data_IF_487290091922
#
_entry.id   IF_487290091922
#
_cell.length_a   1.000
_cell.length_b   1.000
_cell.length_c   1.000
_cell.angle_alpha   90.00
_cell.angle_beta   90.00
_cell.angle_gamma   90.00
#
_symmetry.space_group_name_H-M   'P 1'
#
loop_
_entity.id
_entity.type
_entity.pdbx_description
1 polymer ?
#
# COMPACT_ATOMS: atom_id res chain seq x y z
N UNK A 1 -2.02 10.18 44.20
CA UNK A 1 -0.70 10.13 43.05
C UNK A 1 -1.11 9.22 41.97
N UNK A 2 -1.69 9.35 41.07
CA UNK A 2 -2.28 8.35 40.08
C UNK A 2 -1.21 7.79 39.21
N UNK A 3 -0.97 6.74 39.35
CA UNK A 3 -0.15 5.83 38.21
C UNK A 3 -0.72 5.63 36.90
N UNK A 4 0.01 6.94 35.74
CA UNK A 4 -0.37 6.28 34.37
C UNK A 4 0.20 5.71 34.16
N UNK A 5 0.11 3.91 33.80
CA UNK A 5 0.95 3.13 33.22
C UNK A 5 1.12 3.53 31.55
N UNK A 6 2.08 4.13 30.82
CA UNK A 6 2.19 4.42 29.72
C UNK A 6 1.60 3.25 28.77
N UNK A 7 0.90 3.56 27.70
CA UNK A 7 0.27 3.10 27.04
C UNK A 7 0.90 1.90 25.85
N UNK A 8 2.58 1.32 26.43
CA UNK A 8 3.01 0.69 25.42
C UNK A 8 3.90 -0.41 26.04
N UNK A 9 3.11 -0.77 26.75
CA UNK A 9 3.59 -2.65 27.43
C UNK A 9 2.92 -3.05 26.03
N UNK A 10 4.13 -4.41 26.08
CA UNK A 10 3.82 -5.56 25.25
C UNK A 10 3.03 -6.65 26.02
N UNK A 11 2.57 -6.22 27.22
CA UNK A 11 1.82 -7.00 27.91
C UNK A 11 0.05 -7.43 27.18
N UNK A 12 0.26 -8.26 26.47
CA UNK A 12 -0.81 -9.18 26.13
C UNK A 12 -2.17 -9.01 27.36
N UNK A 13 -3.46 -8.46 26.90
CA UNK A 13 -3.97 -8.64 27.72
C UNK A 13 -5.08 -10.01 27.19
N UNK A 14 -4.99 -10.47 27.77
CA UNK A 14 -6.59 -12.15 27.34
C UNK A 14 -7.81 -11.61 26.74
N UNK A 15 -7.72 -11.05 25.21
CA UNK A 15 -8.17 -10.81 24.40
C UNK A 15 -8.79 -11.86 23.46
N UNK A 16 -9.89 -12.42 22.86
CA UNK A 16 -10.83 -13.18 22.03
C UNK A 16 -9.66 -13.98 21.49
N UNK A 17 -8.93 -15.20 21.84
CA UNK A 17 -7.88 -15.68 20.58
C UNK A 17 -8.37 -16.21 19.53
N UNK A 18 -7.94 -15.50 18.22
CA UNK A 18 -8.49 -15.91 17.41
C UNK A 18 -8.21 -17.08 16.89
N UNK A 19 -8.87 -17.89 16.22
CA UNK A 19 -8.61 -19.44 16.00
C UNK A 19 -7.88 -19.42 15.09
N UNK A 20 -6.73 -19.84 15.14
CA UNK A 20 -5.75 -19.95 14.24
C UNK A 20 -5.48 -21.19 13.95
N UNK A 21 -5.82 -21.57 12.15
CA UNK A 21 -5.59 -22.83 12.17
C UNK A 21 -4.47 -23.99 12.37
N UNK A 22 -4.56 -25.02 12.16
CA UNK A 22 -3.65 -25.78 12.64
C UNK A 22 -2.80 -26.24 11.82
N UNK A 23 -3.10 -26.01 10.27
CA UNK A 23 -2.10 -25.71 9.31
C UNK A 23 -1.33 -24.53 8.90
N UNK A 24 -1.15 -23.18 9.60
CA UNK A 24 -1.15 -22.06 10.03
C UNK A 24 0.60 -22.34 10.14
N UNK A 25 1.01 -22.12 8.88
CA UNK A 25 2.94 -22.79 9.23
C UNK A 25 3.43 -21.88 9.03
N UNK A 26 4.69 -21.15 9.77
CA UNK A 26 5.96 -19.76 9.35
C UNK A 26 6.28 -20.04 8.56
N UNK A 27 6.50 -19.12 7.34
CA UNK A 27 6.67 -19.39 5.95
C UNK A 27 7.96 -18.26 6.08
N UNK A 28 9.46 -18.80 5.03
CA UNK A 28 10.26 -17.74 4.13
C UNK A 28 10.38 -17.58 3.38
N UNK A 29 9.90 -16.08 2.31
CA UNK A 29 10.16 -16.00 1.17
C UNK A 29 11.27 -15.14 0.71
N UNK A 30 12.62 -16.02 0.73
CA UNK A 30 13.56 -15.54 0.22
C UNK A 30 14.02 -14.39 -1.02
N UNK A 31 14.31 -13.12 -1.00
CA UNK A 31 14.82 -12.17 -1.83
C UNK A 31 15.83 -12.63 -2.81
N UNK A 32 15.45 -12.56 -3.80
CA UNK A 32 15.86 -12.83 -5.20
C UNK A 32 17.62 -11.33 -5.82
N UNK A 33 17.48 -10.71 -4.84
CA UNK A 33 17.89 -9.55 -5.29
C UNK A 33 17.58 -8.42 -6.11
N UNK A 34 16.36 -8.80 -7.59
CA UNK A 34 15.57 -8.39 -8.51
C UNK A 34 14.08 -8.01 -8.15
N UNK A 35 14.22 -7.81 -6.97
CA UNK A 35 12.32 -7.73 -6.55
C UNK A 35 11.80 -8.35 -6.40
N UNK A 36 11.98 -9.79 -6.66
CA UNK A 36 11.34 -10.79 -6.54
C UNK A 36 11.42 -11.89 -5.49
N UNK A 37 10.75 -13.07 -5.08
CA UNK A 37 10.77 -13.60 -3.62
C UNK A 37 10.33 -15.01 -4.69
N UNK A 38 11.22 -15.93 -3.86
CA UNK A 38 11.19 -17.66 -4.56
C UNK A 38 9.79 -18.29 -4.12
N UNK A 39 8.80 -18.38 -4.70
CA UNK A 39 7.69 -19.00 -4.26
C UNK A 39 6.75 -17.53 -4.37
N UNK A 40 6.42 -16.63 -4.76
CA UNK A 40 5.80 -15.60 -4.51
C UNK A 40 5.77 -15.22 -6.26
N UNK A 41 4.64 -15.11 -7.05
CA UNK A 41 4.55 -14.78 -8.20
C UNK A 41 4.15 -13.51 -8.56
N UNK A 42 4.48 -12.93 -9.43
CA UNK A 42 4.40 -11.75 -10.00
C UNK A 42 3.04 -11.71 -10.94
N UNK A 43 2.53 -10.65 -10.29
CA UNK A 43 1.05 -10.65 -11.19
C UNK A 43 0.48 -9.02 -11.35
N UNK A 44 -0.42 -8.99 -12.24
CA UNK A 44 -0.76 -7.62 -12.44
C UNK A 44 -1.14 -7.38 -10.98
N UNK A 45 -1.51 -5.81 -11.31
CA UNK A 45 -1.64 -4.50 -10.35
C UNK A 45 -3.60 -5.56 -10.28
N UNK A 46 -3.97 -5.15 -10.91
CA UNK A 46 -5.70 -5.28 -11.25
C UNK A 46 -5.74 -6.07 -12.45
N UNK A 47 -6.52 -7.15 -12.54
CA UNK A 47 -7.06 -8.00 -13.70
C UNK A 47 -7.61 -7.33 -15.21
N UNK A 48 -8.23 -5.88 -14.78
CA UNK A 48 -8.74 -5.01 -15.83
C UNK A 48 -9.07 -3.58 -15.44
N UNK A 49 -9.00 -2.67 -16.51
CA UNK A 49 -8.83 -1.22 -15.84
C UNK A 49 -8.00 -0.34 -16.78
N UNK A 50 -8.70 1.23 -16.93
CA UNK A 50 -7.58 2.03 -17.79
C UNK A 50 -6.97 3.16 -17.19
N UNK A 51 -7.02 3.27 -15.93
CA UNK A 51 -7.05 4.37 -14.92
C UNK A 51 -5.90 3.66 -13.58
N UNK A 52 -4.89 3.04 -14.63
CA UNK A 52 -3.38 2.29 -13.93
C UNK A 52 -2.78 2.06 -15.05
N UNK A 53 -1.45 2.44 -15.10
CA UNK A 53 -0.25 1.65 -15.91
C UNK A 53 0.89 1.40 -15.05
N UNK A 54 1.92 0.44 -16.40
CA UNK A 54 2.96 0.14 -15.62
C UNK A 54 3.45 0.02 -14.37
N UNK A 55 2.64 -1.15 -13.83
CA UNK A 55 2.32 -1.77 -12.77
C UNK A 55 2.22 -3.42 -12.19
N UNK A 56 3.35 -3.45 -11.28
CA UNK A 56 2.83 -5.08 -11.04
C UNK A 56 2.52 -5.31 -9.40
N UNK A 57 2.75 -6.39 -8.70
CA UNK A 57 2.51 -6.86 -7.63
C UNK A 57 2.92 -8.27 -7.69
N UNK A 58 3.57 -8.14 -5.71
CA UNK A 58 3.70 -9.63 -5.64
C UNK A 58 3.40 -9.77 -3.99
N UNK A 59 2.17 -10.81 -4.16
CA UNK A 59 1.90 -10.59 -2.11
C UNK A 59 2.40 -11.17 -1.62
N UNK A 60 3.36 -10.71 -0.74
CA UNK A 60 4.16 -11.49 0.27
C UNK A 60 3.94 -12.23 1.25
N UNK A 61 2.81 -11.69 2.00
CA UNK A 61 2.46 -12.55 2.90
C UNK A 61 0.46 -12.08 2.65
N UNK A 62 -0.26 -13.35 3.15
CA UNK A 62 -2.05 -12.84 3.10
C UNK A 62 -2.44 -13.60 2.04
N UNK A 63 -1.81 -14.12 1.84
CA UNK A 63 -2.48 -14.86 0.19
C UNK A 63 -2.10 -16.78 -0.31
N UNK A 64 -0.97 -16.89 0.85
CA UNK A 64 -0.35 -18.27 0.77
C UNK A 64 -1.14 -18.87 1.92
N UNK A 65 -1.80 -18.93 2.56
CA UNK A 65 -2.74 -19.95 3.65
C UNK A 65 -2.36 -19.46 5.37
N UNK A 66 -1.54 -18.10 5.08
CA UNK A 66 -1.57 -17.24 6.56
C UNK A 66 -3.01 -16.83 6.92
N UNK A 67 -3.21 -17.23 8.55
CA UNK A 67 -4.15 -16.11 9.12
C UNK A 67 -3.43 -15.44 9.95
N UNK A 68 -3.21 -14.51 8.87
CA UNK A 68 -3.19 -12.98 9.52
C UNK A 68 -3.95 -11.91 9.18
N UNK A 69 -4.49 -11.24 9.78
CA UNK A 69 -4.93 -9.99 10.02
C UNK A 69 -4.68 -8.39 8.79
N UNK A 70 -3.29 -9.10 7.98
CA UNK A 70 -3.10 -8.16 7.29
C UNK A 70 -2.41 -8.66 6.03
N UNK A 71 -2.33 -7.93 4.82
CA UNK A 71 -1.03 -8.70 3.46
C UNK A 71 -0.30 -7.62 3.45
N UNK A 72 0.71 -7.84 3.06
CA UNK A 72 2.29 -7.84 2.97
C UNK A 72 2.19 -7.85 1.37
N UNK A 73 2.42 -6.37 0.57
CA UNK A 73 2.27 -6.62 -0.79
C UNK A 73 3.97 -5.80 -1.64
N UNK A 74 4.16 -5.74 -2.47
CA UNK A 74 4.97 -5.54 -3.05
C UNK A 74 4.37 -4.95 -4.20
N UNK A 75 4.94 -3.67 -4.67
CA UNK A 75 4.63 -2.87 -6.07
C UNK A 75 5.69 -2.44 -6.76
N UNK A 76 5.71 -2.56 -8.05
CA UNK A 76 6.42 -2.16 -8.76
C UNK A 76 5.50 -1.33 -9.84
N UNK A 77 6.22 0.03 -9.55
CA UNK A 77 5.95 0.77 -10.65
C UNK A 77 7.02 1.21 -11.85
N UNK A 78 7.05 0.95 -13.17
CA UNK A 78 8.02 1.02 -14.08
C UNK A 78 8.12 2.16 -14.81
N UNK A 79 8.85 2.97 -15.63
CA UNK A 79 8.74 4.59 -15.60
C UNK A 79 7.31 4.63 -16.13
N UNK A 80 7.03 6.18 -15.83
CA UNK A 80 5.50 6.71 -16.27
C UNK A 80 4.58 5.85 -15.76
N UNK A 81 4.23 4.60 -14.87
CA UNK A 81 3.32 4.03 -14.23
C UNK A 81 2.92 4.96 -13.53
N UNK A 82 1.74 4.43 -13.12
CA UNK A 82 0.53 5.01 -11.96
C UNK A 82 -0.30 3.71 -11.69
N UNK A 83 -0.69 4.58 -10.28
CA UNK A 83 -1.76 3.22 -9.72
C UNK A 83 -3.29 4.11 -9.78
N UNK A 84 -4.14 3.63 -9.93
CA UNK A 84 -5.57 4.10 -9.68
C UNK A 84 -5.91 5.25 -8.60
N UNK A 85 -6.42 6.22 -9.02
CA UNK A 85 -6.23 7.77 -7.95
C UNK A 85 -7.58 6.70 -7.55
N UNK A 86 -7.98 6.50 -6.39
CA UNK A 86 -9.19 6.06 -5.40
C UNK A 86 -9.09 6.23 -4.11
N UNK A 87 -9.78 6.36 -3.53
CA UNK A 87 -10.29 5.65 -1.82
C UNK A 87 -10.74 4.75 -1.33
N UNK A 88 -11.05 4.59 -0.10
CA UNK A 88 -11.29 3.07 -0.05
C UNK A 88 -11.77 3.43 1.79
N UNK A 89 -12.25 2.72 2.39
CA UNK A 89 -12.65 3.06 4.25
C UNK A 89 -11.10 1.83 4.84
N UNK A 90 -10.40 0.96 4.26
CA UNK A 90 -9.52 0.17 4.77
C UNK A 90 -8.17 1.57 4.73
N UNK A 91 -7.43 1.54 5.54
CA UNK A 91 -5.91 2.20 5.67
C UNK A 91 -5.14 1.07 5.22
N UNK A 92 -3.89 2.19 4.64
CA UNK A 92 -2.64 1.34 3.95
C UNK A 92 -1.48 2.29 4.97
N UNK A 93 -0.33 1.15 5.12
CA UNK A 93 0.98 1.53 5.18
C UNK A 93 1.78 1.33 4.14
N UNK A 94 2.48 2.48 3.50
CA UNK A 94 3.28 2.43 2.39
C UNK A 94 4.47 3.15 2.62
N UNK A 95 5.79 2.27 2.39
CA UNK A 95 7.34 2.54 2.58
C UNK A 95 7.74 1.91 1.15
N UNK A 96 8.40 2.91 0.61
CA UNK A 96 9.55 2.95 -0.59
C UNK A 96 10.67 2.21 -0.14
N UNK A 97 10.75 1.45 -0.97
CA UNK A 97 12.65 0.31 -0.97
C UNK A 97 12.41 0.05 -2.17
N UNK A 98 12.55 0.83 -3.13
CA UNK A 98 13.42 0.86 -4.45
C UNK A 98 13.04 2.33 -5.06
N UNK A 99 14.16 2.51 -5.69
CA UNK A 99 13.83 4.03 -6.26
C UNK A 99 13.63 5.10 -5.61
N UNK A 100 12.57 6.04 -6.63
CA UNK A 100 12.15 6.71 -5.77
C UNK A 100 10.79 7.38 -6.89
N UNK A 101 9.52 7.92 -6.09
CA UNK A 101 8.44 7.81 -6.58
C UNK A 101 7.50 9.15 -5.49
N UNK A 102 6.12 9.30 -6.22
CA UNK A 102 5.59 10.12 -5.38
C UNK A 102 4.18 9.50 -5.08
N UNK A 103 3.73 10.37 -4.08
CA UNK A 103 2.22 10.27 -3.41
C UNK A 103 1.75 11.15 -3.94
N UNK A 104 -0.02 11.34 -4.54
CA UNK A 104 -0.67 12.58 -4.22
C UNK A 104 -1.51 12.06 -3.01
N UNK A 105 -2.00 12.53 -2.06
CA UNK A 105 -2.64 12.99 -1.46
C UNK A 105 -3.03 14.06 -0.18
N UNK A 106 -3.63 14.22 0.60
CA UNK A 106 -3.81 15.18 1.68
C UNK A 106 -4.10 16.57 0.35
N UNK A 107 -4.39 16.59 -1.20
CA UNK A 107 -4.80 17.34 -2.31
C UNK A 107 -3.28 18.26 -2.36
N UNK A 108 -2.04 17.16 -1.98
CA UNK A 108 -0.39 17.23 -2.50
C UNK A 108 0.21 16.75 -2.84
N UNK A 109 1.41 16.90 -3.43
CA UNK A 109 2.36 15.84 -4.08
C UNK A 109 3.28 15.85 -3.15
N UNK A 110 3.68 14.42 -2.34
CA UNK A 110 4.98 13.89 -1.70
C UNK A 110 5.77 13.16 -2.86
N UNK A 111 7.36 13.56 -2.26
CA UNK A 111 8.13 12.51 -3.06
C UNK A 111 8.72 11.50 -2.30
N UNK A 112 8.58 10.48 -2.71
CA UNK A 112 9.13 9.09 -1.45
C UNK A 112 10.44 9.02 -2.13
N UNK A 113 11.02 8.97 -1.12
CA UNK A 113 12.54 8.16 -1.27
C UNK A 113 12.58 7.24 -0.62
N UNK A 114 13.66 6.29 -0.78
CA UNK A 114 13.87 4.92 0.11
C UNK A 114 13.65 5.08 1.38
N UNK A 115 12.89 4.10 2.02
CA UNK A 115 12.94 3.99 3.55
C UNK A 115 11.42 5.14 4.01
N UNK A 116 11.58 6.49 2.86
CA UNK A 116 9.85 6.99 3.72
C UNK A 116 9.03 6.17 4.02
N UNK A 117 8.42 6.49 4.56
CA UNK A 117 6.98 5.58 4.49
C UNK A 117 5.71 7.08 5.16
N UNK A 118 4.46 6.45 4.26
CA UNK A 118 3.22 7.57 4.82
C UNK A 118 2.35 6.15 5.26
N UNK A 119 1.66 6.81 5.93
CA UNK A 119 -0.37 6.50 6.51
C UNK A 119 -1.06 6.97 5.55
N UNK A 120 -1.46 6.20 5.34
CA UNK A 120 -3.18 6.89 4.19
C UNK A 120 -4.23 5.98 4.82
N UNK A 121 -4.66 7.39 5.59
CA UNK A 121 -6.00 7.33 6.13
C UNK A 121 -7.26 6.28 5.46
N UNK A 122 -8.33 6.02 5.61
CA UNK A 122 -9.68 5.63 5.93
C UNK A 122 -9.99 6.87 4.67
N UNK A 123 -10.83 6.88 3.43
CA UNK A 123 -11.54 7.46 2.66
C UNK A 123 -10.09 8.57 2.31
N UNK A 124 -8.98 8.99 2.43
CA UNK A 124 -8.16 9.52 1.88
C UNK A 124 -7.92 9.16 0.42
N UNK A 125 -8.22 10.20 -0.57
CA UNK A 125 -8.02 10.11 -1.92
C UNK A 125 -6.15 9.96 -2.06
N UNK A 126 -6.00 9.05 -2.66
CA UNK A 126 -4.87 9.01 -2.81
C UNK A 126 -3.80 8.11 -4.65
N UNK A 127 -2.97 8.17 -5.12
CA UNK A 127 -2.12 8.08 -5.90
C UNK A 127 -1.26 8.05 -5.99
N UNK A 128 -0.47 6.63 -6.48
CA UNK A 128 0.91 6.67 -6.07
C UNK A 128 1.80 6.51 -7.78
N UNK A 129 2.37 7.00 -8.10
CA UNK A 129 3.29 7.46 -9.17
C UNK A 129 4.80 7.61 -9.60
N UNK A 130 5.09 6.91 -10.30
CA UNK A 130 6.55 6.83 -10.78
C UNK A 130 6.86 8.12 -11.94
N UNK A 131 7.77 9.01 -11.20
CA UNK A 131 7.95 10.06 -12.23
C UNK A 131 9.57 9.96 -12.86
N UNK A 132 10.30 9.29 -11.96
CA UNK A 132 11.48 9.51 -12.46
C UNK A 132 12.06 7.89 -13.81
N UNK A 133 12.68 7.83 -13.98
CA UNK A 133 13.48 6.39 -15.13
C UNK A 133 13.79 5.30 -15.05
N UNK A 134 13.73 4.98 -13.57
CA UNK A 134 14.42 3.85 -12.37
C UNK A 134 12.82 3.63 -12.53
N UNK A 135 12.80 1.82 -11.67
CA UNK A 135 11.32 1.48 -11.44
C UNK A 135 11.40 1.99 -9.74
N UNK A 136 10.28 2.33 -9.37
CA UNK A 136 9.67 3.04 -7.93
C UNK A 136 9.17 1.57 -7.31
N UNK A 137 9.45 0.99 -6.20
CA UNK A 137 8.96 -0.11 -5.75
C UNK A 137 8.56 0.42 -4.14
N UNK A 138 7.41 0.10 -3.83
CA UNK A 138 6.98 0.17 -2.30
C UNK A 138 6.44 -1.46 -1.70
N UNK A 139 7.12 -1.01 -0.51
CA UNK A 139 6.02 -2.46 0.21
C UNK A 139 4.44 -1.56 0.64
N UNK A 140 3.47 -2.49 0.72
CA UNK A 140 2.10 -1.92 1.41
C UNK A 140 1.54 -2.92 2.02
N UNK A 141 1.21 -2.34 3.47
CA UNK A 141 0.69 -3.21 4.31
C UNK A 141 -1.19 -2.88 4.32
N UNK A 142 -1.74 -3.78 4.36
CA UNK A 142 -2.90 -3.30 4.59
C UNK A 142 -4.12 -4.71 5.28
N UNK A 143 -5.51 -4.19 5.36
CA UNK A 143 -5.67 -5.24 6.17
C UNK A 143 -6.56 -6.31 5.68
N UNK A 144 -6.34 -7.53 6.09
CA UNK A 144 -6.86 -9.26 5.18
C UNK A 144 -8.46 -8.68 3.86
N UNK A 145 -9.20 -7.99 5.07
CA UNK A 145 -10.39 -8.06 5.12
C UNK A 145 -10.45 -6.33 4.60
N UNK A 146 -10.96 -6.08 3.25
CA UNK A 146 -10.45 -4.82 3.10
C UNK A 146 -12.38 -4.51 2.19
N UNK A 147 -12.36 -3.03 1.99
CA UNK A 147 -13.43 -3.07 1.35
C UNK A 147 -12.88 -2.86 -0.31
N UNK A 148 -14.04 -2.67 -1.18
CA UNK A 148 -13.51 -2.52 -2.88
C UNK A 148 -12.99 -0.99 -2.92
N UNK A 149 -12.14 -0.52 -3.37
CA UNK A 149 -11.64 1.14 -3.82
C UNK A 149 -12.86 1.30 -4.39
N UNK A 150 -13.19 2.90 -4.49
CA UNK A 150 -14.09 3.42 -4.90
C UNK A 150 -13.31 4.45 -5.77
N UNK A 151 -14.07 5.07 -6.72
CA UNK A 151 -13.86 6.66 -7.76
C UNK A 151 -14.14 7.16 -7.16
N UNK A 152 -12.96 8.44 -7.26
CA UNK A 152 -13.21 9.97 -6.40
C UNK A 152 -14.67 10.67 -7.01
N UNK A 153 -15.47 11.56 -6.26
CA UNK A 153 -16.50 12.07 -6.93
C UNK A 153 -16.25 13.30 -7.57
N UNK A 154 -16.59 14.00 -8.41
CA UNK A 154 -16.64 15.31 -9.65
C UNK A 154 -15.98 16.28 -8.71
N UNK A 155 -16.63 16.49 -7.49
CA UNK A 155 -16.32 17.62 -6.61
C UNK A 155 -15.01 17.43 -5.90
N UNK A 156 -14.43 15.98 -5.71
CA UNK A 156 -13.18 15.97 -5.49
C UNK A 156 -11.91 15.71 -6.61
N UNK A 157 -12.52 14.93 -7.93
CA UNK A 157 -11.90 15.23 -9.16
C UNK A 157 -11.58 16.83 -9.06
N UNK A 158 -12.41 17.57 -8.98
CA UNK A 158 -12.26 18.72 -9.44
C UNK A 158 -11.87 19.38 -8.73
N UNK A 159 -11.36 19.38 -7.23
CA UNK A 159 -10.93 20.13 -6.71
C UNK A 159 -8.51 19.74 -6.94
N UNK A 160 -8.40 18.17 -6.88
CA UNK A 160 -7.37 17.83 -7.53
C UNK A 160 -7.07 18.41 -8.63
N UNK A 161 -8.13 18.51 -9.82
CA UNK A 161 -7.43 19.31 -11.04
C UNK A 161 -7.41 20.63 -10.93
N UNK A 162 -8.29 21.51 -10.29
CA UNK A 162 -7.91 23.09 -10.36
C UNK A 162 -6.57 22.82 -8.99
N UNK A 163 -5.99 22.36 -8.39
CA UNK A 163 -4.90 22.62 -7.04
C UNK A 163 -3.18 22.58 -8.44
N UNK A 164 -2.64 23.67 -7.90
CA UNK A 164 -1.86 23.80 -8.51
C UNK A 164 -0.73 23.21 -8.22
N UNK A 165 -0.88 22.15 -7.12
CA UNK A 165 -0.02 21.63 -6.75
C UNK A 165 -0.07 20.17 -7.19
N UNK A 166 -1.29 19.55 -7.64
CA UNK A 166 -1.50 18.07 -7.92
C UNK A 166 -2.19 17.84 -9.94
N UNK A 167 -3.03 19.30 -10.33
CA UNK A 167 -3.19 19.56 -11.62
C UNK A 167 -2.77 18.50 -12.81
N UNK A 168 -0.72 18.77 -12.57
CA UNK A 168 -0.32 17.95 -13.61
C UNK A 168 0.28 17.37 -13.64
N UNK A 169 0.13 16.48 -12.21
CA UNK A 169 0.64 15.17 -11.53
C UNK A 169 -0.50 13.92 -11.87
N UNK A 170 -1.65 14.17 -11.14
CA UNK A 170 -2.63 12.80 -11.28
C UNK A 170 -3.07 12.65 -12.65
N UNK A 171 -3.36 11.18 -12.86
CA UNK A 171 -3.58 10.21 -14.07
C UNK A 171 -4.82 9.70 -14.49
#
# INVERSE_FOLDING_TARGET
MTDTKAPFSCDWQDGEKIAVSAENKSAFYKFNNDFTWQGVATEAYKPEGNNFANIMRNVLIGNHGESCLFSLRYFEVAKGGFSSLEKHQHEHVVICVRGKGKIVMDNKVHDLNIMDTVYIAPNEPHQLLNAGDEPFGFLCIVNSERDRPVVLSEEELKRLRESEETKNVIK
#
